data_IF_925757791985
#
_entry.id   IF_925757791985
#
_cell.length_a   1.000
_cell.length_b   1.000
_cell.length_c   1.000
_cell.angle_alpha   90.00
_cell.angle_beta   90.00
_cell.angle_gamma   90.00
#
_symmetry.space_group_name_H-M   'P 1'
#
loop_
_entity.id
_entity.type
_entity.pdbx_description
1 polymer ?
#
# COMPACT_ATOMS: atom_id res chain seq x y z
N UNK A 1 -30.46 -28.91 -34.78
CA UNK A 1 -30.06 -28.11 -34.91
C UNK A 1 -29.76 -27.36 -33.48
N UNK A 2 -28.34 -28.40 -32.88
CA UNK A 2 -28.06 -28.94 -31.73
C UNK A 2 -26.48 -28.87 -31.63
N UNK A 3 -25.64 -27.98 -32.22
CA UNK A 3 -24.23 -28.12 -32.11
C UNK A 3 -23.48 -27.32 -31.93
N UNK A 4 -24.32 -25.68 -31.69
CA UNK A 4 -23.79 -24.25 -31.70
C UNK A 4 -23.45 -23.69 -30.46
N UNK A 5 -24.24 -24.41 -29.16
CA UNK A 5 -23.87 -24.27 -27.73
C UNK A 5 -22.84 -24.42 -26.71
N UNK A 6 -22.46 -25.28 -27.58
CA UNK A 6 -21.02 -26.37 -26.66
C UNK A 6 -19.72 -25.91 -26.83
N UNK A 7 -19.88 -25.26 -27.99
CA UNK A 7 -18.66 -24.72 -28.15
C UNK A 7 -18.19 -22.60 -27.63
N UNK A 8 -19.26 -22.03 -27.37
CA UNK A 8 -19.15 -21.02 -26.75
C UNK A 8 -18.34 -20.94 -25.15
N UNK A 9 -19.12 -22.15 -24.10
CA UNK A 9 -18.92 -22.10 -22.89
C UNK A 9 -17.75 -22.70 -22.73
N UNK A 10 -17.04 -23.84 -23.83
CA UNK A 10 -15.63 -23.78 -23.65
C UNK A 10 -14.46 -22.60 -24.22
N UNK A 11 -14.90 -21.90 -24.69
CA UNK A 11 -13.72 -20.92 -25.32
C UNK A 11 -13.64 -20.05 -23.98
N UNK A 12 -14.78 -19.87 -23.56
CA UNK A 12 -15.11 -18.36 -22.06
C UNK A 12 -14.23 -19.05 -20.77
N UNK A 13 -14.14 -20.64 -20.37
CA UNK A 13 -13.42 -21.37 -19.27
C UNK A 13 -12.25 -21.32 -19.65
N UNK A 14 -11.82 -21.42 -21.46
CA UNK A 14 -10.19 -21.17 -21.47
C UNK A 14 -9.29 -19.91 -21.52
N UNK A 15 -10.13 -18.79 -21.79
CA UNK A 15 -9.62 -17.84 -21.78
C UNK A 15 -9.44 -17.29 -20.31
N UNK A 16 -10.96 -17.59 -19.42
CA UNK A 16 -10.69 -16.81 -18.26
C UNK A 16 -9.50 -17.73 -17.74
N UNK A 17 -9.38 -18.84 -17.60
CA UNK A 17 -7.99 -19.83 -16.83
C UNK A 17 -6.78 -19.87 -17.48
N UNK A 18 -6.67 -18.73 -18.49
CA UNK A 18 -5.72 -18.04 -19.28
C UNK A 18 -5.28 -17.35 -18.42
N UNK A 19 -6.38 -16.33 -18.64
CA UNK A 19 -6.24 -14.90 -18.21
C UNK A 19 -5.40 -14.76 -16.23
N UNK A 20 -6.06 -15.81 -15.76
CA UNK A 20 -5.72 -16.31 -14.28
C UNK A 20 -4.47 -16.26 -13.98
N UNK A 21 -3.98 -17.51 -14.46
CA UNK A 21 -2.23 -17.76 -14.81
C UNK A 21 -1.66 -16.84 -14.93
N UNK A 22 -2.35 -15.56 -15.52
CA UNK A 22 -1.14 -14.81 -16.08
C UNK A 22 -0.37 -14.11 -14.94
N UNK A 23 -1.34 -13.74 -14.03
CA UNK A 23 -1.67 -12.61 -12.93
C UNK A 23 -0.72 -13.01 -11.69
N UNK A 24 -0.79 -14.42 -11.57
CA UNK A 24 -0.05 -15.39 -10.88
C UNK A 24 1.55 -15.30 -10.80
N UNK A 25 2.30 -14.82 -12.02
CA UNK A 25 3.65 -15.04 -11.95
C UNK A 25 4.00 -13.33 -12.20
N UNK A 26 3.22 -12.21 -12.12
CA UNK A 26 3.23 -10.82 -12.61
C UNK A 26 3.48 -10.20 -11.00
N UNK A 27 4.30 -9.21 -10.87
CA UNK A 27 4.83 -8.84 -10.03
C UNK A 27 3.56 -8.01 -8.95
N UNK A 28 3.50 -7.66 -7.51
CA UNK A 28 2.67 -6.74 -6.86
C UNK A 28 2.71 -5.15 -7.84
N UNK A 29 3.89 -5.15 -7.67
CA UNK A 29 4.23 -3.69 -8.05
C UNK A 29 3.74 -3.60 -9.44
N UNK A 30 3.67 -4.39 -10.49
CA UNK A 30 2.68 -4.33 -11.53
C UNK A 30 1.36 -4.48 -11.84
N UNK A 31 1.08 -5.05 -11.05
CA UNK A 31 -0.43 -5.21 -11.14
C UNK A 31 -1.20 -4.43 -10.21
N UNK A 32 -0.25 -3.76 -9.26
CA UNK A 32 -0.62 -2.45 -8.59
C UNK A 32 -0.83 -1.12 -9.45
N UNK A 33 0.12 -0.87 -10.73
CA UNK A 33 0.03 -0.52 -11.76
C UNK A 33 -0.83 -0.29 -12.87
N UNK A 34 -1.26 -1.67 -13.19
CA UNK A 34 -1.81 -2.15 -14.29
C UNK A 34 -3.17 -2.36 -14.01
N UNK A 35 -3.79 -2.69 -12.94
CA UNK A 35 -5.43 -2.71 -12.44
C UNK A 35 -5.97 -1.85 -11.72
N UNK A 36 -6.90 -1.24 -12.41
CA UNK A 36 -7.28 0.19 -11.03
C UNK A 36 -8.30 -0.88 -9.92
N UNK A 37 -7.40 -0.43 -9.03
CA UNK A 37 -7.89 -0.59 -7.73
C UNK A 37 -7.56 -1.73 -7.13
N UNK A 38 -6.32 -2.64 -7.83
CA UNK A 38 -5.65 -3.00 -7.07
C UNK A 38 -4.82 -3.61 -5.66
N UNK A 39 -4.71 -2.61 -5.57
CA UNK A 39 -3.97 -1.89 -3.93
C UNK A 39 -5.06 -2.23 -2.68
N UNK A 40 -6.94 -2.70 -3.31
CA UNK A 40 -7.75 -2.31 -2.42
C UNK A 40 -7.48 -3.67 -2.45
N UNK A 41 -7.56 -4.59 -3.22
CA UNK A 41 -7.47 -5.86 -3.10
C UNK A 41 -6.22 -6.52 -2.54
N UNK A 42 -4.91 -5.94 -2.88
CA UNK A 42 -3.64 -6.16 -2.06
C UNK A 42 -3.77 -6.12 -0.25
N UNK A 43 -4.60 -4.88 -0.39
CA UNK A 43 -4.30 -4.40 1.73
C UNK A 43 -5.82 -5.32 1.60
N UNK A 44 -6.63 -5.79 1.10
CA UNK A 44 -7.64 -6.92 1.99
C UNK A 44 -7.47 -8.34 1.88
N UNK A 45 -6.25 -8.54 1.24
CA UNK A 45 -5.19 -9.69 1.90
C UNK A 45 -4.52 -9.84 2.72
N UNK A 46 -3.63 -8.00 2.89
CA UNK A 46 -2.49 -8.16 3.66
C UNK A 46 -1.86 -8.46 2.53
N UNK A 47 -1.41 -8.00 1.43
CA UNK A 47 -0.20 -8.59 0.70
C UNK A 47 0.15 -7.35 0.80
N UNK A 48 1.84 -7.09 0.75
CA UNK A 48 2.75 -5.77 0.86
C UNK A 48 3.52 -5.85 -0.44
N UNK A 49 2.07 -4.87 -1.15
CA UNK A 49 2.96 -4.54 -2.72
C UNK A 49 3.54 -3.42 -2.82
N UNK A 50 3.94 -2.82 -1.59
CA UNK A 50 4.86 -1.26 -1.50
C UNK A 50 6.32 -1.73 -1.45
N UNK A 51 6.39 -2.42 -0.06
CA UNK A 51 8.09 -2.69 -0.31
C UNK A 51 8.39 -3.86 -0.84
N UNK A 52 7.27 -4.96 -0.76
CA UNK A 52 7.46 -6.55 -1.72
C UNK A 52 7.10 -6.46 -2.89
N UNK A 53 6.63 -5.15 -3.90
CA UNK A 53 6.24 -5.09 -4.78
C UNK A 53 7.02 -6.04 -6.12
N UNK A 54 8.39 -6.17 -5.55
CA UNK A 54 8.78 -6.88 -6.42
C UNK A 54 8.38 -8.38 -6.51
N UNK A 55 7.97 -9.35 -5.52
CA UNK A 55 7.30 -10.53 -5.72
C UNK A 55 6.32 -10.71 -6.49
N UNK A 56 6.08 -11.98 -6.89
CA UNK A 56 5.06 -12.52 -7.53
C UNK A 56 3.73 -12.10 -6.52
N UNK A 57 2.54 -11.90 -7.33
CA UNK A 57 1.55 -12.34 -6.60
C UNK A 57 1.43 -13.71 -5.63
N UNK A 58 1.65 -14.84 -6.54
CA UNK A 58 1.56 -16.35 -6.27
C UNK A 58 2.57 -16.50 -4.97
N UNK A 59 3.91 -15.74 -5.07
CA UNK A 59 4.96 -16.04 -3.79
C UNK A 59 4.40 -14.80 -2.57
N UNK A 60 3.69 -13.97 -2.87
CA UNK A 60 3.11 -13.08 -1.79
C UNK A 60 1.59 -13.42 -1.07
N UNK A 61 1.23 -14.14 -1.87
CA UNK A 61 -0.13 -14.98 -1.41
C UNK A 61 0.56 -16.13 -0.41
N UNK A 62 1.21 -17.46 -1.14
CA UNK A 62 1.70 -18.32 -0.63
C UNK A 62 2.01 -18.08 1.09
N UNK A 63 2.90 -16.91 1.32
CA UNK A 63 3.78 -16.20 1.79
C UNK A 63 2.94 -16.13 3.31
N UNK A 64 1.24 -16.23 3.06
CA UNK A 64 0.16 -14.99 3.86
C UNK A 64 -0.49 -16.60 4.00
N UNK A 65 -0.29 -17.36 3.59
CA UNK A 65 -1.26 -18.83 3.60
C UNK A 65 -2.70 -18.76 2.87
N UNK A 66 -2.24 -17.59 1.72
CA UNK A 66 -3.69 -17.36 0.84
C UNK A 66 -3.44 -18.37 -0.66
N UNK A 67 -4.67 -18.61 -1.08
CA UNK A 67 -4.42 -19.52 -2.37
C UNK A 67 -4.57 -18.37 -3.34
N UNK A 68 -3.64 -18.31 -4.38
CA UNK A 68 -3.19 -17.42 -4.95
C UNK A 68 -3.91 -17.09 -5.83
N UNK A 69 -4.62 -18.31 -6.77
CA UNK A 69 -6.30 -18.21 -7.63
C UNK A 69 -7.70 -17.44 -6.96
N UNK A 70 -7.67 -17.75 -5.65
CA UNK A 70 -8.32 -16.60 -4.67
C UNK A 70 -8.06 -14.90 -5.26
N UNK A 71 -7.00 -14.64 -5.16
CA UNK A 71 -6.55 -13.35 -5.36
C UNK A 71 -6.67 -12.67 -6.75
N UNK A 72 -6.04 -13.68 -7.30
CA UNK A 72 -6.06 -13.51 -9.09
C UNK A 72 -7.61 -13.25 -9.50
N UNK A 73 -8.18 -14.05 -8.95
CA UNK A 73 -9.93 -13.89 -8.94
C UNK A 73 -10.38 -12.64 -8.90
N UNK A 74 -9.77 -12.34 -7.60
CA UNK A 74 -10.66 -10.62 -7.25
C UNK A 74 -9.86 -9.40 -8.02
N UNK A 75 -8.90 -9.85 -8.48
CA UNK A 75 -8.30 -8.99 -10.08
C UNK A 75 -8.76 -8.46 -11.15
N UNK A 76 -9.42 -10.21 -11.50
CA UNK A 76 -10.13 -10.21 -12.86
C UNK A 76 -11.63 -9.21 -12.67
N UNK A 77 -12.19 -9.65 -11.57
CA UNK A 77 -13.17 -9.07 -11.66
C UNK A 77 -13.31 -7.27 -11.19
N UNK A 78 -11.90 -6.86 -10.85
CA UNK A 78 -11.88 -5.63 -10.78
C UNK A 78 -11.80 -4.93 -12.54
N UNK A 79 -10.73 -5.98 -13.33
CA UNK A 79 -9.64 -5.32 -14.54
C UNK A 79 -11.56 -5.47 -15.50
N UNK A 80 -12.49 -6.33 -15.32
CA UNK A 80 -13.57 -6.57 -15.95
C UNK A 80 -14.50 -5.31 -15.98
N UNK A 81 -14.54 -4.50 -14.53
CA UNK A 81 -15.48 -3.59 -14.46
C UNK A 81 -14.54 -2.15 -14.41
N UNK A 82 -13.42 -1.94 -14.92
CA UNK A 82 -12.29 -0.59 -14.96
C UNK A 82 -12.79 -0.23 -16.41
N UNK A 83 -13.52 0.87 -16.49
CA UNK A 83 -13.66 1.90 -17.95
C UNK A 83 -12.17 2.71 -17.75
N UNK A 84 -11.83 3.42 -16.88
CA UNK A 84 -11.06 4.40 -16.99
C UNK A 84 -9.94 4.61 -15.51
N UNK A 85 -8.54 4.21 -15.72
CA UNK A 85 -7.50 4.35 -14.91
C UNK A 85 -6.65 5.91 -15.55
N UNK A 86 -6.03 6.38 -14.17
CA UNK A 86 -5.07 7.50 -14.08
C UNK A 86 -4.18 6.54 -13.73
N UNK A 87 -3.23 6.48 -15.46
CA UNK A 87 -1.87 5.50 -14.72
C UNK A 87 -0.66 6.93 -14.56
N UNK A 88 -0.23 6.00 -13.35
CA UNK A 88 0.95 7.67 -13.13
C UNK A 88 2.27 7.22 -14.15
N UNK A 89 2.32 6.32 -14.33
CA UNK A 89 3.54 6.49 -15.57
C UNK A 89 3.32 6.65 -16.87
N UNK A 90 2.26 7.48 -17.18
CA UNK A 90 2.27 8.65 -18.10
C UNK A 90 2.29 10.02 -17.84
N UNK A 91 2.13 10.26 -16.69
CA UNK A 91 2.01 11.34 -16.14
C UNK A 91 3.60 11.69 -15.90
N UNK A 92 3.57 13.50 -16.24
CA UNK A 92 4.98 14.39 -16.00
C UNK A 92 5.42 14.32 -14.65
N UNK A 93 6.59 13.60 -14.56
CA UNK A 93 7.26 13.35 -12.94
C UNK A 93 7.25 14.33 -11.73
N UNK A 94 7.31 15.74 -12.60
CA UNK A 94 6.88 16.95 -11.17
C UNK A 94 5.77 16.85 -10.81
N UNK A 95 4.14 16.21 -11.77
CA UNK A 95 3.12 15.63 -11.43
C UNK A 95 2.73 14.95 -10.59
N UNK A 96 3.52 13.85 -10.57
CA UNK A 96 3.58 12.78 -9.55
C UNK A 96 3.93 13.11 -7.94
N UNK A 97 5.12 13.93 -8.28
CA UNK A 97 6.08 14.49 -7.09
C UNK A 97 4.51 15.63 -6.42
N UNK A 98 4.25 16.60 -6.82
CA UNK A 98 3.31 17.39 -6.09
C UNK A 98 2.25 16.49 -5.77
N UNK A 99 1.68 15.33 -6.49
CA UNK A 99 0.68 14.34 -5.88
C UNK A 99 1.20 14.30 -4.34
N UNK A 100 2.13 13.36 -4.48
CA UNK A 100 2.41 13.03 -3.36
C UNK A 100 2.91 13.45 -2.24
N UNK A 101 3.49 15.04 -2.68
CA UNK A 101 3.75 15.70 -1.10
C UNK A 101 2.21 16.35 -1.13
N UNK A 102 0.86 16.89 -2.15
CA UNK A 102 -0.16 17.43 -1.38
C UNK A 102 -0.83 15.77 -1.04
N UNK A 103 -0.85 15.27 -1.39
CA UNK A 103 -2.08 13.99 -0.86
C UNK A 103 -1.66 13.05 -0.02
N UNK A 104 0.06 13.21 0.49
CA UNK A 104 0.40 12.30 1.28
C UNK A 104 1.16 12.33 2.21
N UNK A 105 2.11 12.94 1.82
CA UNK A 105 3.32 14.31 2.83
C UNK A 105 2.26 15.32 4.13
N UNK A 106 1.50 16.04 2.82
CA UNK A 106 0.70 17.03 3.91
C UNK A 106 -0.27 15.99 4.95
N UNK A 107 -0.69 14.86 4.23
CA UNK A 107 -1.69 14.06 4.88
C UNK A 107 -1.12 13.55 6.30
N UNK A 108 -0.15 12.70 5.83
CA UNK A 108 0.70 11.78 7.56
C UNK A 108 0.76 13.40 8.11
N UNK A 109 1.33 14.48 7.98
CA UNK A 109 1.56 15.35 9.28
C UNK A 109 0.63 16.01 9.72
N UNK A 110 -0.73 15.48 9.14
CA UNK A 110 -1.99 16.19 9.86
C UNK A 110 -2.83 14.91 10.75
N UNK A 111 -2.37 13.74 10.07
CA UNK A 111 -2.91 12.54 10.66
C UNK A 111 -2.25 11.85 11.73
N UNK A 112 -1.05 11.58 12.08
CA UNK A 112 -0.29 11.11 12.82
C UNK A 112 -0.46 11.95 14.79
N UNK A 113 -0.22 13.69 14.37
CA UNK A 113 -0.63 14.02 15.98
C UNK A 113 -1.90 13.57 16.45
N UNK A 114 -2.86 13.46 15.30
CA UNK A 114 -4.31 12.78 15.85
C UNK A 114 -4.30 11.65 16.40
N UNK A 115 -3.94 10.56 15.60
CA UNK A 115 -3.66 9.41 16.00
C UNK A 115 -2.96 9.15 17.15
N UNK A 116 -1.75 9.67 17.36
CA UNK A 116 -1.23 9.61 18.46
C UNK A 116 -2.05 10.42 20.28
N UNK A 117 -2.49 11.48 19.73
CA UNK A 117 -3.92 12.01 21.10
C UNK A 117 -4.65 11.12 21.44
N UNK A 118 -5.67 10.20 20.15
CA UNK A 118 -6.46 9.16 20.07
C UNK A 118 -6.00 7.93 21.09
N UNK A 119 -4.85 7.52 20.93
CA UNK A 119 -4.46 6.18 21.16
C UNK A 119 -3.61 6.54 22.80
N UNK A 120 -2.99 7.88 22.39
CA UNK A 120 -3.01 8.16 23.80
C UNK A 120 -4.08 8.09 24.89
N UNK A 121 -5.23 8.70 24.69
CA UNK A 121 -6.32 9.21 25.21
C UNK A 121 -7.37 7.39 25.35
N UNK A 122 -7.11 6.44 24.70
CA UNK A 122 -7.43 4.80 24.49
C UNK A 122 -6.70 4.31 25.91
N UNK A 123 -5.24 4.44 25.61
CA UNK A 123 -4.65 3.67 26.81
C UNK A 123 -4.72 3.96 28.01
N UNK A 124 -4.90 5.71 28.36
CA UNK A 124 -5.18 6.33 29.34
C UNK A 124 -6.48 5.65 30.18
N UNK A 125 -7.71 5.09 29.23
CA UNK A 125 -8.59 5.40 29.86
C UNK A 125 -8.69 3.58 29.75
N UNK A 126 -8.45 2.99 29.01
CA UNK A 126 -8.56 0.93 28.50
C UNK A 126 -7.17 0.76 29.07
N UNK A 127 -5.95 1.15 29.36
CA UNK A 127 -4.41 0.42 29.72
C UNK A 127 -4.89 -0.73 30.26
N UNK A 128 -5.97 -0.79 31.39
CA UNK A 128 -6.03 -2.28 32.40
C UNK A 128 -6.38 -3.26 31.86
N UNK A 129 -7.48 -3.25 30.41
CA UNK A 129 -8.07 -4.43 29.67
C UNK A 129 -6.59 -5.06 28.99
N UNK A 130 -7.36 -6.29 28.68
CA UNK A 130 -6.16 -7.04 27.91
C UNK A 130 -5.96 -6.80 26.45
N UNK A 131 -7.40 -6.29 26.16
CA UNK A 131 -7.42 -5.82 24.20
C UNK A 131 -7.11 -4.67 23.96
N UNK A 132 -6.61 -3.84 24.98
CA UNK A 132 -6.14 -2.45 24.89
C UNK A 132 -4.86 -2.55 24.18
N UNK A 133 -4.61 -1.50 22.99
CA UNK A 133 -3.10 -1.30 22.31
C UNK A 133 -2.47 -0.72 23.01
N UNK A 134 -2.17 -1.21 24.45
CA UNK A 134 -0.93 -0.64 25.30
C UNK A 134 0.31 -0.60 24.34
N UNK A 135 1.15 0.57 24.19
CA UNK A 135 2.37 0.97 23.37
C UNK A 135 1.95 1.45 21.84
N UNK A 136 1.11 1.51 21.68
CA UNK A 136 0.35 2.10 20.61
C UNK A 136 0.70 3.68 20.12
N UNK A 137 0.31 4.13 21.22
CA UNK A 137 0.77 5.72 21.25
C UNK A 137 2.11 6.60 21.20
N UNK A 138 3.02 5.69 21.72
CA UNK A 138 4.53 5.77 21.64
C UNK A 138 5.01 5.04 20.19
N UNK A 139 4.58 3.94 19.96
CA UNK A 139 4.99 3.63 18.39
C UNK A 139 4.75 4.51 17.46
N UNK A 140 3.66 5.01 17.54
CA UNK A 140 2.96 6.13 16.59
C UNK A 140 3.62 7.12 16.32
N UNK A 141 3.97 7.70 17.66
CA UNK A 141 5.62 8.77 17.69
C UNK A 141 6.72 8.31 16.77
N UNK A 142 7.13 6.92 17.30
CA UNK A 142 8.30 6.54 16.14
C UNK A 142 8.60 6.93 15.09
N UNK A 143 7.03 6.55 14.54
CA UNK A 143 6.67 6.24 13.41
C UNK A 143 6.28 7.60 12.63
N UNK A 144 6.05 8.55 13.25
CA UNK A 144 5.92 9.91 13.25
C UNK A 144 7.26 10.79 12.66
N UNK A 145 8.16 10.42 13.79
CA UNK A 145 9.73 11.09 13.61
C UNK A 145 10.38 10.54 12.61
N UNK A 146 10.17 9.13 12.44
CA UNK A 146 10.95 8.33 10.93
C UNK A 146 10.51 8.81 9.52
N UNK A 147 8.92 9.17 10.06
CA UNK A 147 8.26 9.04 8.83
C UNK A 147 8.70 11.12 8.13
N UNK A 148 9.27 11.97 9.20
CA UNK A 148 9.09 13.47 9.17
C UNK A 148 10.78 13.21 8.41
N UNK A 149 11.30 12.89 9.39
CA UNK A 149 12.72 12.44 8.48
C UNK A 149 12.94 12.01 7.32
N UNK A 150 11.89 11.21 6.89
CA UNK A 150 12.11 10.29 5.60
C UNK A 150 11.57 11.35 4.36
N UNK A 151 10.26 11.90 4.41
CA UNK A 151 9.81 12.77 3.67
C UNK A 151 10.28 14.50 3.77
N UNK A 152 11.51 15.04 4.80
CA UNK A 152 12.27 15.75 4.66
C UNK A 152 13.29 15.61 3.92
N UNK A 153 14.17 14.26 3.57
CA UNK A 153 15.00 14.02 2.45
C UNK A 153 14.64 14.32 0.97
N UNK A 154 13.67 13.45 0.85
CA UNK A 154 12.79 13.58 -0.34
C UNK A 154 12.10 15.10 -0.51
N UNK A 155 11.48 15.85 -0.27
CA UNK A 155 11.50 16.91 -0.08
C UNK A 155 12.89 18.42 -0.29
N UNK A 156 13.82 17.75 0.24
CA UNK A 156 15.22 18.47 0.39
C UNK A 156 16.08 18.50 -0.68
N UNK A 157 16.23 16.93 -0.93
CA UNK A 157 17.29 16.32 -1.99
C UNK A 157 16.94 15.56 -3.17
N UNK A 158 15.73 14.90 -2.68
CA UNK A 158 15.46 13.59 -3.67
C UNK A 158 14.85 14.06 -4.92
N UNK A 159 13.67 14.45 -4.91
CA UNK A 159 12.71 15.07 -5.59
C UNK A 159 13.13 16.24 -6.30
N UNK A 160 13.83 17.37 -6.03
CA UNK A 160 14.74 18.36 -6.45
C UNK A 160 15.54 17.99 -7.88
N UNK A 161 16.69 16.62 -7.15
CA UNK A 161 17.16 15.91 -7.82
C UNK A 161 16.57 15.50 -9.02
N UNK A 162 15.49 14.70 -8.68
CA UNK A 162 15.02 13.80 -9.90
C UNK A 162 14.16 15.00 -11.09
N UNK A 163 13.48 16.32 -10.10
CA UNK A 163 13.05 17.41 -11.26
C UNK A 163 13.92 17.96 -12.00
N UNK A 164 15.55 17.94 -11.99
CA UNK A 164 16.39 18.48 -12.52
C UNK A 164 17.02 17.19 -13.46
N UNK A 165 16.49 15.95 -13.51
CA UNK A 165 17.03 15.41 -14.45
C UNK A 165 18.16 14.28 -13.80
N UNK A 166 18.27 14.61 -12.83
CA UNK A 166 19.94 13.64 -11.94
C UNK A 166 19.07 11.99 -11.69
N UNK A 167 18.10 11.58 -12.64
CA UNK A 167 17.89 10.00 -12.62
C UNK A 167 19.09 9.03 -11.87
N UNK A 168 19.75 8.60 -12.61
CA UNK A 168 20.99 8.23 -12.64
C UNK A 168 21.60 8.07 -11.15
N UNK A 169 21.74 9.46 -11.25
CA UNK A 169 23.01 10.23 -10.01
C UNK A 169 22.36 10.06 -8.50
N UNK A 170 20.75 9.98 -8.36
CA UNK A 170 20.20 9.48 -7.40
C UNK A 170 19.62 7.99 -7.15
N UNK A 171 21.00 7.46 -8.03
CA UNK A 171 20.76 5.82 -7.41
C UNK A 171 20.97 6.06 -5.95
N UNK A 172 22.05 6.48 -5.84
CA UNK A 172 22.12 6.35 -4.02
C UNK A 172 21.50 6.88 -2.84
N UNK A 173 20.21 8.00 -3.33
CA UNK A 173 19.62 8.45 -2.25
C UNK A 173 18.27 7.60 -2.73
N UNK A 174 17.91 6.91 -3.49
CA UNK A 174 16.95 6.23 -3.88
C UNK A 174 17.27 4.64 -3.27
N UNK A 175 18.14 3.90 -3.36
CA UNK A 175 18.53 3.15 -2.11
C UNK A 175 18.54 3.08 -0.69
N UNK A 176 18.83 4.57 -0.44
CA UNK A 176 18.44 4.74 1.03
C UNK A 176 17.08 4.66 1.21
N UNK A 177 16.20 5.89 0.40
CA UNK A 177 14.50 5.81 0.36
C UNK A 177 13.71 4.50 0.56
N UNK A 178 14.54 3.26 -0.26
CA UNK A 178 13.80 2.03 -0.23
C UNK A 178 14.02 1.33 1.08
N UNK A 179 15.33 0.94 1.70
CA UNK A 179 15.49 0.82 2.72
C UNK A 179 14.65 1.58 4.04
N UNK A 180 14.45 2.50 4.05
CA UNK A 180 13.65 3.58 4.99
C UNK A 180 11.99 3.07 4.69
N UNK A 181 11.95 3.05 3.58
CA UNK A 181 10.52 1.90 2.94
C UNK A 181 10.05 0.69 3.78
N UNK A 182 11.65 0.19 3.76
CA UNK A 182 11.62 -1.58 4.20
C UNK A 182 11.24 -1.24 5.92
N UNK A 183 11.82 -0.13 6.87
CA UNK A 183 11.47 0.04 7.70
C UNK A 183 9.97 0.70 8.27
N UNK A 184 9.45 1.04 7.00
CA UNK A 184 8.49 1.57 7.24
C UNK A 184 7.33 0.64 7.38
N UNK A 185 7.64 -0.35 6.45
CA UNK A 185 6.41 -1.54 6.30
C UNK A 185 6.62 -2.36 7.71
N UNK A 186 7.98 -2.32 8.52
CA UNK A 186 8.01 -3.37 9.15
C UNK A 186 7.36 -2.29 10.78
N UNK A 187 6.89 -1.01 10.90
CA UNK A 187 6.58 -0.21 11.49
C UNK A 187 4.92 -0.51 11.39
N UNK A 188 4.65 -0.61 10.13
CA UNK A 188 2.77 -1.13 9.94
C UNK A 188 2.98 -2.22 10.29
N UNK A 189 4.11 -3.51 9.99
CA UNK A 189 3.23 -4.81 10.56
C UNK A 189 3.46 -4.82 12.26
N UNK A 190 4.34 -4.15 12.71
CA UNK A 190 3.74 -3.88 14.44
C UNK A 190 2.65 -2.84 14.77
N UNK A 191 2.59 -2.24 13.72
CA UNK A 191 0.83 -1.82 14.55
C UNK A 191 -0.27 -2.66 14.31
N UNK A 192 -0.13 -3.63 12.98
CA UNK A 192 -1.37 -4.41 13.18
C UNK A 192 -1.03 -5.21 14.08
N UNK A 193 0.21 -5.78 14.78
CA UNK A 193 0.06 -6.51 15.62
C UNK A 193 -0.45 -5.65 17.09
N UNK A 194 0.25 -4.62 17.37
CA UNK A 194 -0.61 -4.08 18.89
C UNK A 194 -2.21 -3.80 18.52
N UNK A 195 -2.74 -3.95 17.34
CA UNK A 195 -4.15 -3.27 17.08
C UNK A 195 -5.02 -4.29 16.73
N UNK A 196 -4.54 -6.01 16.87
CA UNK A 196 -5.17 -6.77 16.89
C UNK A 196 -5.39 -6.72 15.32
N UNK A 197 -4.79 -6.56 14.17
CA UNK A 197 -4.96 -6.36 12.69
C UNK A 197 -6.26 -5.30 12.63
N UNK A 198 -5.90 -4.06 13.38
CA UNK A 198 -6.72 -3.36 13.19
C UNK A 198 -8.16 -3.51 13.61
N UNK A 199 -8.40 -4.52 14.49
CA UNK A 199 -9.56 -5.08 14.53
C UNK A 199 -10.12 -4.48 16.29
N UNK A 200 -11.19 -3.33 16.06
CA UNK A 200 -11.79 -2.68 17.43
C UNK A 200 -12.45 -4.18 18.24
N UNK A 201 -12.01 -3.61 19.75
CA UNK A 201 -13.67 -4.85 20.60
C UNK A 201 -14.99 -4.29 20.30
N UNK A 202 -15.76 -5.48 20.48
CA UNK A 202 -16.76 -5.15 20.10
C UNK A 202 -17.84 -3.94 21.08
N UNK A 203 -17.11 -3.58 22.13
CA UNK A 203 -17.99 -2.86 22.93
C UNK A 203 -16.81 -1.33 23.26
N UNK A 204 -15.91 -1.70 21.81
CA UNK A 204 -15.39 -0.14 22.04
C UNK A 204 -15.70 0.95 22.13
N UNK A 205 -15.32 2.03 22.79
CA UNK A 205 -15.80 3.68 22.83
C UNK A 205 -15.43 4.17 21.59
N UNK A 206 -16.30 5.25 21.08
CA UNK A 206 -16.53 5.85 19.92
C UNK A 206 -14.92 6.52 19.62
N UNK A 207 -14.18 6.75 20.81
CA UNK A 207 -12.34 6.98 20.25
C UNK A 207 -11.74 5.89 20.26
N UNK A 208 -11.59 4.86 20.59
CA UNK A 208 -11.51 3.75 20.04
C UNK A 208 -11.59 3.28 18.75
N UNK A 209 -12.96 3.43 18.62
CA UNK A 209 -13.26 2.92 16.94
C UNK A 209 -12.78 4.46 16.04
N UNK A 210 -12.85 5.42 16.66
CA UNK A 210 -12.37 6.56 15.32
C UNK A 210 -10.69 6.50 15.19
N UNK A 211 -10.00 6.01 16.80
CA UNK A 211 -8.90 5.66 16.71
C UNK A 211 -8.44 4.91 15.39
N UNK A 212 -9.21 3.49 15.12
CA UNK A 212 -9.25 2.16 14.69
C UNK A 212 -9.38 2.40 13.01
N UNK A 213 -10.33 3.74 12.46
CA UNK A 213 -10.66 3.79 11.43
C UNK A 213 -9.41 4.70 11.04
N UNK A 214 -9.03 5.66 11.66
CA UNK A 214 -7.99 6.28 11.40
C UNK A 214 -6.41 5.52 10.99
N UNK A 215 -6.48 4.62 11.92
CA UNK A 215 -5.20 3.88 11.51
C UNK A 215 -5.11 3.27 10.36
N UNK A 216 -6.55 2.45 9.70
CA UNK A 216 -6.96 1.56 8.61
C UNK A 216 -6.39 2.61 7.33
N UNK A 217 -7.01 4.14 7.73
CA UNK A 217 -6.95 5.20 6.71
C UNK A 217 -4.98 5.60 6.57
N UNK A 218 -4.34 5.84 7.58
CA UNK A 218 -2.65 6.09 8.07
C UNK A 218 -2.28 4.64 7.05
N UNK A 219 -2.61 3.29 7.34
CA UNK A 219 -2.03 2.02 6.86
C UNK A 219 -2.24 2.24 5.06
N UNK A 220 -3.14 2.91 4.70
CA UNK A 220 -3.76 2.35 3.32
C UNK A 220 -2.68 3.73 2.67
N UNK A 221 -2.94 4.83 3.52
CA UNK A 221 -2.16 5.98 2.79
C UNK A 221 -0.51 5.83 2.20
N UNK A 222 -0.25 5.07 3.80
CA UNK A 222 1.21 5.47 3.59
C UNK A 222 1.68 4.06 2.49
N UNK A 223 0.80 2.88 2.60
CA UNK A 223 1.37 2.06 2.13
C UNK A 223 0.89 2.66 0.19
N UNK A 224 0.25 3.20 -0.35
CA UNK A 224 -0.19 3.75 -1.77
C UNK A 224 1.12 4.61 -1.93
N UNK A 225 1.56 5.90 -0.67
CA UNK A 225 2.58 6.77 -0.90
C UNK A 225 3.71 5.73 -1.45
N UNK A 226 4.11 5.09 -0.62
CA UNK A 226 5.20 3.89 -0.68
C UNK A 226 5.43 3.51 -1.89
N UNK A 227 4.37 2.57 -2.72
CA UNK A 227 4.20 2.03 -3.72
C UNK A 227 4.11 3.29 -4.93
N UNK A 228 3.48 4.54 -5.31
CA UNK A 228 3.91 5.29 -5.96
C UNK A 228 5.49 5.44 -6.22
N UNK A 229 5.90 5.93 -5.31
CA UNK A 229 7.52 6.04 -5.05
C UNK A 229 8.47 5.21 -5.68
N UNK A 230 8.34 3.73 -5.15
CA UNK A 230 8.48 2.60 -5.28
C UNK A 230 9.26 1.89 -6.82
N UNK A 231 7.40 1.95 -7.32
CA UNK A 231 7.14 1.29 -8.53
C UNK A 231 6.82 2.24 -9.85
N UNK A 232 6.69 3.74 -8.88
CA UNK A 232 6.11 4.66 -10.44
C UNK A 232 7.62 5.49 -10.52
N UNK A 233 7.74 6.43 -9.63
CA UNK A 233 8.58 7.51 -9.55
C UNK A 233 10.19 7.27 -9.62
N UNK A 234 10.68 5.87 -8.65
CA UNK A 234 12.20 5.31 -8.83
C UNK A 234 12.16 4.53 -10.01
N UNK A 235 11.42 3.91 -9.71
CA UNK A 235 11.24 2.69 -11.44
C UNK A 235 11.91 4.15 -12.70
N UNK A 236 10.78 4.87 -12.67
CA UNK A 236 11.14 5.27 -13.70
C UNK A 236 12.61 6.84 -13.68
N UNK A 237 12.97 6.86 -12.81
CA UNK A 237 14.02 8.10 -12.47
C UNK A 237 15.22 6.79 -13.27
N UNK A 238 15.31 5.43 -12.44
CA UNK A 238 16.50 4.92 -12.89
C UNK A 238 16.24 4.20 -14.41
N UNK A 239 15.76 4.40 -15.42
CA UNK A 239 15.26 3.88 -16.19
C UNK A 239 15.27 5.32 -17.42
N UNK A 240 15.56 6.64 -16.93
CA UNK A 240 16.02 7.78 -17.84
C UNK A 240 17.11 8.04 -17.97
#
# INVERSE_FOLDING_TARGET
>A
MAQGLHWRMQTSIHKETTMSLTHLDQTLGSLACDIPGATRVFHAFNLDFCCGGHKSLREAALRRGLEPERVAAELEALQAQSSHHHDWREEPRERLIAHILSRYHARHREQLPELIRLASRVEQVHGARRDCPNGLAEHLREMQQELESHMLKEEQILFPMLQEGYGRQASAPISVMRFEHEQHGAALERLLDLTAQITPPDDACNTWRALYRGLDELRNDLMQHIHLENNVLFANALNS
#
